data_IF_025148652327
#
_entry.id   IF_025148652327
#
_cell.length_a   1.000
_cell.length_b   1.000
_cell.length_c   1.000
_cell.angle_alpha   90.00
_cell.angle_beta   90.00
_cell.angle_gamma   90.00
#
_symmetry.space_group_name_H-M   'P 1'
#
loop_
_entity.id
_entity.type
_entity.pdbx_description
1 polymer ?
#
# COMPACT_ATOMS: atom_id res chain seq x y z
N UNK A 1 -20.30 -14.72 13.02
CA UNK A 1 -20.36 -13.90 11.73
C UNK A 1 -19.62 -13.00 11.54
N UNK A 2 -18.52 -13.44 10.63
CA UNK A 2 -16.96 -12.16 10.05
C UNK A 2 -17.75 -11.55 9.22
N UNK A 3 -17.51 -10.46 9.92
CA UNK A 3 -17.97 -9.01 8.60
C UNK A 3 -17.30 -9.10 7.64
N UNK A 4 -17.56 -9.31 6.49
CA UNK A 4 -16.42 -9.26 4.99
C UNK A 4 -16.52 -7.61 5.02
N UNK A 5 -15.54 -7.07 4.74
CA UNK A 5 -15.65 -5.61 3.80
C UNK A 5 -16.22 -5.46 2.95
N UNK A 6 -17.15 -4.82 2.07
CA UNK A 6 -17.94 -4.74 0.66
C UNK A 6 -16.59 -3.89 0.25
N UNK A 7 -16.64 -4.61 -1.35
CA UNK A 7 -15.88 -4.66 -2.21
C UNK A 7 -16.04 -2.56 -2.70
N UNK A 8 -16.99 -1.80 -2.44
CA UNK A 8 -17.28 -0.49 -2.87
C UNK A 8 -16.59 0.17 -1.78
N UNK A 9 -16.67 -0.31 -0.36
CA UNK A 9 -15.82 0.35 0.69
C UNK A 9 -14.49 0.33 0.36
N UNK A 10 -14.04 -1.14 0.28
CA UNK A 10 -12.16 -1.04 -0.28
C UNK A 10 -11.86 -0.22 -1.40
N UNK A 11 -12.50 -0.25 -2.38
CA UNK A 11 -12.53 0.91 -3.52
C UNK A 11 -12.66 2.44 -3.50
N UNK A 12 -13.17 2.95 -2.68
CA UNK A 12 -13.54 4.18 -1.70
C UNK A 12 -12.11 4.43 -1.15
N UNK A 13 -11.78 3.50 -0.31
CA UNK A 13 -10.70 3.68 0.64
C UNK A 13 -9.27 3.93 -0.12
N UNK A 14 -8.92 2.87 -1.28
CA UNK A 14 -7.99 2.84 -2.07
C UNK A 14 -8.20 4.33 -3.12
N UNK A 15 -9.52 4.58 -3.41
CA UNK A 15 -9.36 6.04 -4.46
C UNK A 15 -8.64 7.11 -3.47
N UNK A 16 -9.16 7.33 -1.91
CA UNK A 16 -9.00 8.00 -1.00
C UNK A 16 -7.16 8.18 -1.15
N UNK A 17 -6.93 7.27 -1.01
CA UNK A 17 -5.09 6.88 -1.02
C UNK A 17 -4.77 7.27 -2.03
N UNK A 18 -4.94 6.71 -3.30
CA UNK A 18 -4.25 7.15 -4.40
C UNK A 18 -4.29 8.74 -4.66
N UNK A 19 -5.16 9.34 -4.20
CA UNK A 19 -5.78 10.68 -4.06
C UNK A 19 -4.29 11.26 -3.11
N UNK A 20 -4.62 11.14 -2.30
CA UNK A 20 -3.20 11.72 -1.28
C UNK A 20 -2.19 11.31 -1.39
N UNK A 21 -1.62 10.19 -1.90
CA UNK A 21 -0.08 9.85 -2.41
C UNK A 21 -0.15 10.68 -3.27
N UNK A 22 -0.91 11.01 -4.56
CA UNK A 22 -0.29 11.71 -5.93
C UNK A 22 -0.27 13.24 -4.82
N UNK A 23 -0.33 13.84 -4.32
CA UNK A 23 0.19 15.07 -3.86
C UNK A 23 1.55 14.50 -2.87
N UNK A 24 2.45 13.38 -2.97
CA UNK A 24 3.64 13.59 -2.38
C UNK A 24 4.30 13.82 -4.00
N UNK A 25 5.58 14.28 -4.15
CA UNK A 25 6.19 14.88 -5.00
C UNK A 25 7.26 13.14 -5.07
N UNK A 26 7.66 12.70 -6.64
CA UNK A 26 8.02 11.67 -6.29
C UNK A 26 7.41 10.11 -6.28
N UNK A 27 6.58 10.46 -6.08
CA UNK A 27 5.11 9.14 -5.88
C UNK A 27 3.97 9.08 -7.26
N UNK A 28 4.04 7.94 -7.29
CA UNK A 28 3.12 7.40 -8.57
C UNK A 28 2.04 6.34 -8.03
N UNK A 29 1.06 6.62 -7.75
CA UNK A 29 -0.13 5.62 -7.66
C UNK A 29 -1.04 5.25 -8.35
N UNK A 30 -1.43 4.00 -8.77
CA UNK A 30 -2.57 3.56 -9.56
C UNK A 30 -3.71 2.12 -8.04
N UNK A 31 -4.41 2.35 -8.79
CA UNK A 31 -5.61 1.63 -8.46
C UNK A 31 -5.84 0.58 -9.26
N UNK A 32 -5.96 -0.97 -8.27
CA UNK A 32 -5.61 -1.78 -9.31
C UNK A 32 -6.82 -2.75 -8.75
N UNK A 33 -7.61 -3.48 -9.91
CA UNK A 33 -8.66 -4.16 -9.34
C UNK A 33 -7.96 -5.75 -9.75
N UNK A 34 -7.92 -6.59 -8.49
CA UNK A 34 -7.73 -7.77 -8.72
C UNK A 34 -8.82 -8.95 -8.58
N UNK A 35 -9.36 -9.33 -9.92
CA UNK A 35 -10.26 -10.52 -9.14
C UNK A 35 -9.95 -12.08 -9.21
N UNK A 36 -10.30 -12.76 -7.67
CA UNK A 36 -10.10 -13.68 -7.50
C UNK A 36 -10.89 -15.07 -7.43
N UNK A 37 -11.09 -15.41 -8.02
CA UNK A 37 -12.29 -16.54 -7.56
C UNK A 37 -13.81 -15.84 -7.90
N UNK A 38 -14.56 -15.73 -6.95
CA UNK A 38 -15.78 -15.14 -6.50
C UNK A 38 -15.78 -13.68 -6.08
N UNK A 39 -14.83 -12.90 -5.81
CA UNK A 39 -14.64 -11.94 -5.18
C UNK A 39 -13.72 -10.93 -6.16
N UNK A 40 -13.95 -9.89 -6.62
CA UNK A 40 -12.92 -8.68 -6.36
C UNK A 40 -12.11 -7.65 -5.19
N UNK A 41 -10.97 -7.91 -5.52
CA UNK A 41 -10.10 -6.94 -4.33
C UNK A 41 -9.57 -5.79 -5.11
N UNK A 42 -10.07 -5.07 -4.21
CA UNK A 42 -9.30 -3.43 -4.93
C UNK A 42 -7.75 -3.02 -3.54
N UNK A 43 -6.62 -2.95 -4.47
CA UNK A 43 -5.57 -2.71 -4.24
C UNK A 43 -4.50 -1.47 -4.44
N UNK A 44 -3.70 -0.95 -3.90
CA UNK A 44 -2.79 0.41 -4.51
C UNK A 44 -1.32 -0.31 -4.59
N UNK A 45 -1.37 0.27 -5.93
CA UNK A 45 0.14 0.06 -6.23
C UNK A 45 0.61 1.30 -6.18
N UNK A 46 2.10 1.81 -5.38
CA UNK A 46 3.23 2.58 -5.71
C UNK A 46 4.47 2.41 -5.89
N UNK A 47 4.29 3.22 -6.70
CA UNK A 47 6.31 3.80 -7.02
C UNK A 47 6.70 4.94 -6.17
N UNK A 48 7.64 4.68 -5.24
CA UNK A 48 8.17 6.14 -4.66
C UNK A 48 9.72 5.88 -4.70
N UNK A 49 10.18 7.05 -4.91
CA UNK A 49 11.63 7.99 -4.99
C UNK A 49 11.77 7.37 -3.62
N UNK A 50 13.30 7.05 -3.31
CA UNK A 50 13.85 6.26 -2.15
C UNK A 50 13.96 7.60 -1.31
N UNK A 51 14.26 8.36 -1.48
CA UNK A 51 14.14 9.78 -0.56
C UNK A 51 13.11 10.72 -0.01
N UNK A 52 11.78 10.28 -0.46
CA UNK A 52 10.34 10.52 -0.24
C UNK A 52 9.92 9.18 0.51
N UNK A 53 10.40 7.76 0.82
CA UNK A 53 9.59 6.95 1.10
C UNK A 53 9.23 6.86 2.20
N UNK A 54 10.17 7.16 3.51
CA UNK A 54 10.22 7.78 4.82
C UNK A 54 8.66 8.47 5.08
N UNK A 55 8.56 9.45 4.52
CA UNK A 55 7.76 10.27 4.45
C UNK A 55 6.11 10.25 3.52
N UNK A 56 6.34 8.92 2.87
CA UNK A 56 5.19 8.15 2.42
C UNK A 56 4.41 7.06 3.61
N UNK A 57 5.43 6.18 3.91
CA UNK A 57 5.22 4.87 4.85
C UNK A 57 4.62 5.96 6.17
N UNK A 58 5.14 7.03 6.72
CA UNK A 58 4.36 7.73 7.89
C UNK A 58 3.09 8.22 7.27
N UNK A 59 2.70 8.64 5.99
CA UNK A 59 1.26 9.02 5.77
C UNK A 59 0.72 7.87 5.88
N UNK A 60 0.89 6.77 5.06
CA UNK A 60 0.39 5.09 4.96
C UNK A 60 0.06 4.97 6.72
N UNK A 61 0.88 4.87 7.53
CA UNK A 61 0.22 4.98 8.76
C UNK A 61 -0.69 5.51 9.79
N UNK A 62 -0.59 6.63 9.20
CA UNK A 62 -1.15 7.96 9.96
C UNK A 62 -2.45 8.70 9.29
N UNK A 63 -2.45 8.48 7.80
CA UNK A 63 -3.56 9.03 7.54
C UNK A 63 -4.41 7.96 6.82
N UNK A 64 -3.73 6.49 6.60
CA UNK A 64 -4.72 5.07 6.05
C UNK A 64 -4.86 4.23 6.52
N UNK A 65 -4.53 4.44 7.92
CA UNK A 65 -4.43 3.15 8.94
C UNK A 65 -4.10 1.93 8.37
N UNK A 66 -2.90 2.15 7.44
CA UNK A 66 -1.90 1.03 6.86
C UNK A 66 -0.93 0.60 8.03
N UNK A 67 -1.42 -0.56 8.96
CA UNK A 67 -0.92 -1.09 10.31
C UNK A 67 0.25 -2.51 10.18
N UNK A 68 0.24 -2.54 8.93
CA UNK A 68 0.95 -4.01 8.85
C UNK A 68 1.86 -4.16 7.66
N UNK A 69 3.24 -4.36 8.05
CA UNK A 69 3.92 -4.71 7.05
C UNK A 69 3.73 -6.33 7.13
N UNK A 70 3.36 -7.17 5.90
CA UNK A 70 3.51 -8.14 5.38
C UNK A 70 5.08 -9.02 5.34
N UNK A 71 5.45 -8.31 4.10
CA UNK A 71 6.81 -8.41 3.57
C UNK A 71 6.89 -7.58 3.09
N UNK A 72 8.68 -7.59 2.74
CA UNK A 72 9.75 -6.62 2.28
C UNK A 72 10.66 -7.70 1.23
N UNK A 73 10.79 -7.21 0.16
CA UNK A 73 10.82 -8.32 -0.83
C UNK A 73 11.94 -7.06 -1.74
N UNK A 74 13.01 -7.87 -2.29
CA UNK A 74 13.66 -7.27 -3.44
C UNK A 74 13.82 -7.99 -4.77
N UNK A 75 13.24 -7.17 -5.60
CA UNK A 75 14.04 -7.62 -7.27
C UNK A 75 15.52 -7.10 -7.82
N UNK A 76 16.64 -7.68 -8.40
CA UNK A 76 17.39 -7.81 -8.65
C UNK A 76 17.59 -7.36 -9.97
N UNK A 77 17.81 -6.19 -11.20
CA UNK A 77 17.85 -6.48 -12.25
C UNK A 77 19.20 -6.44 -13.02
N UNK A 78 20.19 -7.52 -13.05
CA UNK A 78 21.67 -7.51 -12.84
C UNK A 78 22.09 -6.52 -14.32
N UNK A 79 21.12 -6.86 -15.62
CA UNK A 79 21.18 -5.92 -16.89
C UNK A 79 20.07 -4.70 -16.93
N UNK A 80 19.49 -4.56 -15.35
CA UNK A 80 19.34 -3.09 -15.69
C UNK A 80 19.88 -1.96 -15.59
N UNK A 81 19.21 -0.95 -15.75
CA UNK A 81 20.02 0.56 -15.91
C UNK A 81 20.90 1.11 -14.35
N UNK A 82 22.21 1.65 -14.40
CA UNK A 82 22.60 1.58 -13.12
C UNK A 82 22.23 2.13 -11.98
N UNK A 83 21.27 2.79 -12.23
CA UNK A 83 20.05 3.39 -11.21
C UNK A 83 19.33 2.83 -10.82
N UNK A 84 19.22 1.75 -11.34
CA UNK A 84 17.92 0.64 -11.13
C UNK A 84 17.78 -1.07 -10.82
N UNK A 85 19.41 -0.75 -10.61
CA UNK A 85 19.89 -2.34 -10.25
C UNK A 85 19.06 -2.94 -9.23
N UNK A 86 18.42 -2.50 -8.20
CA UNK A 86 17.73 -3.20 -7.26
C UNK A 86 16.18 -2.21 -7.26
N UNK A 87 15.25 -2.69 -6.77
CA UNK A 87 14.05 -2.35 -6.38
C UNK A 87 13.47 -2.75 -4.86
N UNK A 88 13.05 -2.36 -4.01
CA UNK A 88 12.65 -2.99 -3.13
C UNK A 88 11.04 -2.42 -2.59
N UNK A 89 10.24 -3.97 -2.63
CA UNK A 89 8.51 -3.81 -2.92
C UNK A 89 8.73 -4.00 -1.28
N UNK A 90 7.89 -3.42 -0.44
CA UNK A 90 6.72 -3.21 0.22
C UNK A 90 5.49 -3.81 0.76
N UNK A 91 4.94 -4.40 1.23
CA UNK A 91 3.75 -5.41 1.08
C UNK A 91 2.92 -5.27 2.25
N UNK A 92 2.31 -4.26 2.50
CA UNK A 92 0.79 -3.79 3.49
C UNK A 92 0.03 -4.27 3.52
N UNK A 93 -0.65 -4.46 4.43
CA UNK A 93 -1.90 -4.43 5.16
C UNK A 93 -2.71 -3.60 5.92
N UNK A 94 -4.12 -3.49 5.90
CA UNK A 94 -4.97 -2.40 6.89
C UNK A 94 -5.58 -3.58 7.77
N UNK A 95 -5.29 -4.26 9.22
CA UNK A 95 -5.86 -5.32 9.94
C UNK A 95 -6.71 -4.24 10.71
N UNK A 96 -6.59 -3.53 11.32
CA UNK A 96 -7.32 -2.79 12.29
C UNK A 96 -7.48 -2.98 13.82
N UNK A 97 -5.80 -3.89 13.90
CA UNK A 97 -5.69 -4.69 15.24
C UNK A 97 -5.28 -3.90 15.62
N UNK A 98 -5.67 -3.32 17.25
CA UNK A 98 -5.50 -2.59 18.65
C UNK A 98 -5.27 -2.96 19.58
N UNK A 99 -4.09 -2.41 20.37
CA UNK A 99 -4.19 -3.05 21.88
C UNK A 99 -5.66 -2.68 22.51
N UNK A 100 -6.14 -3.94 23.77
CA UNK A 100 -7.06 -3.46 24.51
C UNK A 100 -6.80 -2.51 24.94
N UNK A 101 -8.23 -1.64 25.29
CA UNK A 101 -8.21 -0.64 26.50
C UNK A 101 -7.55 -0.89 27.68
N UNK A 102 -6.38 -0.61 28.46
CA UNK A 102 -5.73 -0.81 29.63
C UNK A 102 -7.10 -0.32 30.77
N UNK A 103 -7.11 -1.46 31.39
CA UNK A 103 -8.02 -1.11 32.61
C UNK A 103 -7.87 -0.12 33.71
#
# INVERSE_FOLDING_TARGET
>A
MSRVVPSSTQKSAAEKMITAVGRIKGCDAELVERSSGTKSRWTVSIVCDPENWRGLAEKLLTTHEVDYCSLITGIHWPDGPEEKKWEVVYHFLRTGIKNPPEK
#
